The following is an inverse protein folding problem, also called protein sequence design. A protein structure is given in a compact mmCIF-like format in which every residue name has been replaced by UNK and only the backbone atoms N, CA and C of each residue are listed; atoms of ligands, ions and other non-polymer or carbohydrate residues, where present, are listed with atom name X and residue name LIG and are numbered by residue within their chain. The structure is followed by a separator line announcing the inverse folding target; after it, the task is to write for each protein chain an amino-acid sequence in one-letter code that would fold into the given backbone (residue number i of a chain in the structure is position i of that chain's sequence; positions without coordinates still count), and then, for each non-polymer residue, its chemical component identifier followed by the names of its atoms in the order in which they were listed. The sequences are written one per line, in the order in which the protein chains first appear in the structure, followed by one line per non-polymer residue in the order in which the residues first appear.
data_IF_152553309993
#
_entry.id   IF_152553309993
#
_cell.length_a   1.000
_cell.length_b   1.000
_cell.length_c   1.000
_cell.angle_alpha   90.00
_cell.angle_beta   90.00
_cell.angle_gamma   90.00
#
_symmetry.space_group_name_H-M   'P 1'
#
loop_
_entity.id
_entity.type
_entity.pdbx_description
1 polymer ?
#
# COMPACT_ATOMS: atom_id res chain seq x y z
N UNK A 1 -6.44 -28.75 4.49
CA UNK A 1 -6.78 -27.47 4.87
C UNK A 1 -8.29 -27.41 4.37
N UNK A 2 -9.20 -27.29 4.64
CA UNK A 2 -10.88 -27.35 4.23
C UNK A 2 -11.47 -25.63 3.83
N UNK A 3 -10.56 -24.61 3.40
CA UNK A 3 -10.92 -23.56 2.74
C UNK A 3 -10.73 -24.21 1.44
N UNK A 4 -11.83 -23.71 0.37
CA UNK A 4 -11.45 -23.45 -1.04
C UNK A 4 -11.98 -22.20 -1.28
N UNK A 5 -11.96 -21.19 -0.41
CA UNK A 5 -11.77 -20.02 -0.82
C UNK A 5 -11.07 -18.96 0.01
N UNK A 6 -10.65 -18.00 -0.74
CA UNK A 6 -9.87 -17.18 0.37
C UNK A 6 -10.57 -15.64 -0.24
N UNK A 7 -11.09 -14.67 1.17
CA UNK A 7 -11.15 -13.30 0.43
C UNK A 7 -10.58 -12.37 1.67
N UNK A 8 -9.68 -11.63 0.55
CA UNK A 8 -8.96 -10.54 1.34
C UNK A 8 -9.05 -9.12 1.37
N UNK A 9 -9.33 -8.43 2.32
CA UNK A 9 -10.16 -7.27 2.02
C UNK A 9 -8.93 -6.38 2.89
N UNK A 10 -8.21 -5.18 2.02
CA UNK A 10 -7.80 -4.19 2.51
C UNK A 10 -8.26 -2.64 2.89
N UNK A 11 -8.17 -2.87 4.00
CA UNK A 11 -8.64 -1.73 4.37
C UNK A 11 -7.59 -0.62 5.08
N UNK A 12 -7.03 -0.07 3.54
CA UNK A 12 -6.13 1.43 3.69
C UNK A 12 -5.95 2.04 5.08
N UNK A 13 -4.76 2.42 5.51
CA UNK A 13 -4.13 3.10 6.78
C UNK A 13 -5.42 2.47 7.90
N UNK A 14 -5.43 1.05 8.34
CA UNK A 14 -6.36 1.01 9.47
C UNK A 14 -4.92 0.15 10.06
N UNK A 15 -4.75 1.40 11.30
CA UNK A 15 -3.98 1.04 12.52
C UNK A 15 -4.22 0.62 13.30
N UNK A 16 -3.40 0.06 14.09
CA UNK A 16 -3.46 -0.76 16.02
C UNK A 16 -4.33 0.84 16.76
N UNK A 17 -3.80 2.10 16.62
CA UNK A 17 -4.56 2.38 17.21
C UNK A 17 -5.72 2.55 17.25
N UNK A 18 -6.47 2.37 16.22
CA UNK A 18 -7.89 2.07 15.76
C UNK A 18 -8.66 0.96 16.57
N UNK A 19 -8.14 -0.25 16.86
CA UNK A 19 -8.58 -1.54 17.16
C UNK A 19 -9.65 -1.44 17.81
N UNK A 20 -9.46 -0.30 19.32
CA UNK A 20 -10.09 0.04 20.62
C UNK A 20 -11.86 0.30 19.83
N UNK A 21 -11.38 1.25 18.90
CA UNK A 21 -12.75 1.99 18.44
C UNK A 21 -13.65 0.84 17.57
N UNK A 22 -12.87 0.31 16.87
CA UNK A 22 -13.23 -0.37 15.76
C UNK A 22 -14.20 -1.77 16.18
N UNK A 23 -13.32 -2.45 17.71
CA UNK A 23 -13.26 -3.60 17.58
C UNK A 23 -15.00 -3.20 18.52
N UNK A 24 -15.41 -2.41 18.83
CA UNK A 24 -16.98 -2.14 19.41
C UNK A 24 -17.98 -2.03 18.48
N UNK A 25 -17.88 -1.84 17.07
CA UNK A 25 -18.30 -1.49 16.79
C UNK A 25 -19.07 -2.68 15.86
N UNK A 26 -20.58 -2.99 15.11
CA UNK A 26 -21.32 -4.54 15.95
C UNK A 26 -20.70 -5.25 14.86
N UNK A 27 -20.51 -4.98 13.39
CA UNK A 27 -20.05 -6.42 12.26
C UNK A 27 -18.45 -6.87 12.95
N UNK A 28 -17.22 -5.49 13.01
CA UNK A 28 -16.35 -5.70 13.27
C UNK A 28 -16.42 -6.11 14.50
N UNK A 29 -16.91 -6.32 15.48
CA UNK A 29 -17.07 -6.99 16.79
C UNK A 29 -17.86 -8.33 16.78
N UNK A 30 -18.35 -8.60 15.86
CA UNK A 30 -19.13 -10.17 15.24
C UNK A 30 -17.80 -10.81 14.68
N UNK A 31 -16.72 -10.11 13.81
CA UNK A 31 -15.85 -10.69 13.22
C UNK A 31 -14.70 -10.90 14.32
N UNK A 32 -14.24 -10.33 14.97
CA UNK A 32 -13.04 -10.30 15.65
C UNK A 32 -13.76 -11.22 17.04
N UNK A 33 -14.73 -11.70 17.43
CA UNK A 33 -15.39 -12.63 18.22
C UNK A 33 -14.76 -14.39 17.66
N UNK A 34 -15.14 -14.47 16.24
CA UNK A 34 -14.52 -15.47 15.65
C UNK A 34 -13.05 -15.62 14.86
N UNK A 35 -12.47 -14.51 14.62
CA UNK A 35 -11.39 -14.53 14.34
C UNK A 35 -9.89 -14.83 15.17
N UNK A 36 -9.11 -15.66 14.20
CA UNK A 36 -7.46 -15.36 14.99
C UNK A 36 -6.74 -13.86 14.55
N UNK A 37 -6.82 -13.07 15.13
CA UNK A 37 -5.73 -11.26 14.70
C UNK A 37 -5.03 -11.20 15.62
N UNK A 38 -4.16 -10.19 15.13
CA UNK A 38 -2.67 -9.35 15.60
C UNK A 38 -3.30 -7.69 15.76
N UNK A 39 -3.24 -7.10 16.32
CA UNK A 39 -3.16 -5.64 16.74
C UNK A 39 -1.87 -4.77 16.51
N UNK A 40 -0.51 -5.47 16.30
CA UNK A 40 0.79 -4.99 16.45
C UNK A 40 1.14 -5.68 15.06
N UNK A 41 0.68 -5.63 13.96
CA UNK A 41 1.62 -5.77 12.26
C UNK A 41 2.74 -4.96 12.15
N UNK A 42 3.88 -5.07 11.89
CA UNK A 42 4.99 -4.56 11.56
C UNK A 42 4.77 -4.00 10.14
N UNK A 43 4.03 -3.03 9.49
CA UNK A 43 4.83 -2.84 8.04
C UNK A 43 5.73 -3.31 7.72
N UNK A 44 6.33 -2.80 5.65
CA UNK A 44 7.58 -2.19 5.80
C UNK A 44 8.31 -1.11 5.52
N UNK A 45 9.24 -0.75 5.06
CA UNK A 45 9.94 0.57 4.98
C UNK A 45 10.27 0.63 3.47
N UNK A 46 9.66 1.54 2.85
CA UNK A 46 8.98 2.83 3.57
C UNK A 46 7.16 2.11 3.68
N UNK A 47 7.01 2.68 4.92
CA UNK A 47 5.38 2.25 4.48
C UNK A 47 4.29 2.69 3.52
N UNK A 48 4.18 2.52 2.54
CA UNK A 48 3.98 2.94 1.34
C UNK A 48 2.59 1.94 0.88
N UNK A 49 1.44 2.12 0.54
CA UNK A 49 0.67 1.24 -0.20
C UNK A 49 1.00 0.34 -0.99
N UNK A 50 1.87 1.08 -2.35
CA UNK A 50 2.27 -0.61 -3.18
C UNK A 50 3.76 -1.04 -2.73
N UNK A 51 4.32 -0.64 -2.22
CA UNK A 51 5.08 -1.91 -1.36
C UNK A 51 4.55 -2.30 -0.08
N UNK A 52 3.63 -2.00 0.59
CA UNK A 52 3.13 -3.20 1.31
C UNK A 52 1.99 -4.04 0.61
N UNK A 53 0.98 -3.97 0.08
CA UNK A 53 0.46 -4.59 -0.83
C UNK A 53 1.09 -5.44 -1.64
N UNK A 54 1.96 -5.44 -2.13
CA UNK A 54 3.26 -7.06 -3.03
C UNK A 54 3.47 -7.04 -2.03
N UNK A 55 4.26 -6.55 -0.47
CA UNK A 55 4.68 -7.83 0.14
C UNK A 55 3.69 -8.67 0.92
N UNK A 56 2.24 -8.40 1.04
CA UNK A 56 1.27 -8.89 1.31
C UNK A 56 1.23 -10.50 0.67
N UNK A 57 1.08 -9.72 -0.95
CA UNK A 57 0.91 -11.20 -1.94
C UNK A 57 2.34 -11.70 -2.07
N UNK A 58 3.25 -11.48 -1.52
CA UNK A 58 4.88 -11.85 -1.84
C UNK A 58 5.13 -12.49 -0.65
N UNK A 59 5.23 -12.21 -0.10
CA UNK A 59 6.10 -12.36 1.95
C UNK A 59 7.51 -12.16 1.28
N UNK A 60 7.42 -11.02 1.09
CA UNK A 60 8.92 -10.33 0.77
C UNK A 60 8.95 -8.85 0.98
N UNK A 61 10.05 -8.07 1.26
CA UNK A 61 10.64 -6.83 1.72
C UNK A 61 10.67 -6.42 0.65
N UNK A 62 10.57 -5.20 0.58
CA UNK A 62 10.43 -4.12 -0.81
C UNK A 62 11.69 -4.24 -1.67
N UNK A 63 13.04 -4.14 -0.93
CA UNK A 63 14.29 -5.00 -1.73
C UNK A 63 14.78 -5.89 -2.35
N UNK A 64 13.59 -6.91 -2.10
CA UNK A 64 13.08 -8.08 -2.81
C UNK A 64 12.62 -8.08 -3.96
N UNK A 65 10.99 -7.99 -3.74
CA UNK A 65 10.11 -7.65 -4.54
C UNK A 65 10.20 -6.38 -5.59
N UNK A 66 11.23 -5.12 -5.17
CA UNK A 66 11.62 -4.49 -6.00
C UNK A 66 9.92 -3.02 -6.10
N UNK A 67 9.07 -3.10 -5.52
CA UNK A 67 8.14 -1.74 -5.28
C UNK A 67 8.56 -1.13 -4.64
N UNK A 68 9.58 -0.44 -4.47
CA UNK A 68 10.08 0.39 -2.92
C UNK A 68 9.38 1.91 -3.07
N UNK A 69 8.40 2.09 -3.82
CA UNK A 69 7.74 3.41 -4.25
C UNK A 69 6.21 2.85 -4.61
N UNK A 70 5.51 3.98 -4.34
CA UNK A 70 3.90 4.05 -5.28
C UNK A 70 4.38 4.47 -6.53
N UNK A 71 5.58 5.65 -6.61
CA UNK A 71 5.83 5.90 -8.18
C UNK A 71 6.98 5.63 -8.72
N UNK A 72 7.14 5.73 -10.13
CA UNK A 72 8.60 5.63 -10.41
C UNK A 72 9.42 6.92 -10.43
N UNK A 73 10.59 6.22 -10.16
CA UNK A 73 11.65 7.49 -10.16
C UNK A 73 11.47 8.21 -12.18
N UNK A 74 11.12 9.20 -12.22
CA UNK A 74 11.04 10.02 -13.25
C UNK A 74 10.48 11.62 -12.93
N UNK A 75 11.87 12.34 -12.45
CA UNK A 75 11.97 13.53 -11.93
C UNK A 75 11.69 14.97 -12.94
N UNK A 76 11.81 14.39 -14.79
CA UNK A 76 11.48 15.50 -15.59
C UNK A 76 9.67 15.43 -15.97
N UNK A 77 9.25 14.64 -15.15
CA UNK A 77 7.45 14.25 -15.04
C UNK A 77 6.95 14.91 -14.07
N UNK A 78 6.03 16.04 -14.49
CA UNK A 78 5.44 16.45 -13.16
C UNK A 78 4.03 15.47 -12.81
N UNK A 79 3.74 14.91 -13.44
CA UNK A 79 3.07 13.60 -12.67
C UNK A 79 3.40 11.96 -13.78
N UNK A 80 4.74 11.48 -12.74
CA UNK A 80 5.28 10.10 -12.86
C UNK A 80 4.03 9.23 -12.91
N UNK A 81 4.70 7.90 -13.65
CA UNK A 81 4.18 6.57 -13.52
C UNK A 81 4.16 6.16 -12.32
N UNK A 82 3.26 5.40 -11.98
CA UNK A 82 3.17 4.74 -10.61
C UNK A 82 3.52 3.19 -10.98
N UNK A 83 3.86 1.99 -10.20
CA UNK A 83 4.31 0.79 -10.31
C UNK A 83 2.91 0.15 -10.66
N UNK A 84 2.15 0.32 -10.91
CA UNK A 84 0.44 -0.40 -11.65
C UNK A 84 1.01 -1.59 -11.77
N UNK A 85 1.72 -1.72 -13.43
CA UNK A 85 1.93 -2.96 -13.62
C UNK A 85 2.40 -4.67 -12.75
N UNK A 86 1.99 -5.59 -12.57
CA UNK A 86 2.50 -6.66 -12.53
C UNK A 86 4.15 -6.85 -13.07
N UNK A 87 4.46 -6.49 -14.11
CA UNK A 87 5.60 -6.78 -14.56
C UNK A 87 6.97 -6.56 -13.50
N UNK A 88 6.73 -5.38 -12.56
CA UNK A 88 7.59 -4.54 -11.79
C UNK A 88 7.97 -5.40 -10.45
N UNK A 89 6.92 -6.41 -10.22
CA UNK A 89 7.26 -7.33 -9.09
C UNK A 89 8.20 -8.11 -9.73
N UNK A 90 9.19 -8.55 -8.82
CA UNK A 90 10.45 -9.75 -8.78
C UNK A 90 9.81 -10.56 -8.23
N UNK A 91 10.12 -12.06 -9.59
CA UNK A 91 9.28 -13.26 -8.58
C UNK A 91 7.93 -13.41 -8.57
N UNK A 92 6.92 -14.64 -7.79
CA UNK A 92 6.12 -14.78 -8.08
C UNK A 92 5.29 -14.34 -6.87
N UNK A 93 3.78 -13.97 -6.96
CA UNK A 93 2.54 -13.97 -5.94
C UNK A 93 2.05 -15.01 -5.50
N UNK A 94 0.93 -14.35 -4.68
CA UNK A 94 0.28 -15.51 -4.27
C UNK A 94 -0.95 -15.38 -4.96
N UNK A 95 -1.27 -14.91 -5.89
CA UNK A 95 -1.95 -15.05 -6.88
C UNK A 95 -2.01 -15.65 -7.99
N UNK A 96 -0.40 -14.97 -8.52
CA UNK A 96 0.56 -16.40 -9.42
C UNK A 96 0.15 -17.59 -9.28
N UNK A 97 0.63 -18.09 -8.00
CA UNK A 97 0.51 -19.76 -7.27
C UNK A 97 -0.86 -19.91 -7.80
N UNK A 98 -1.91 -19.86 -7.29
CA UNK A 98 -3.35 -19.48 -7.21
C UNK A 98 -3.50 -20.14 -8.74
N UNK A 99 -3.40 -19.14 -9.85
CA UNK A 99 -3.50 -19.23 -11.55
C UNK A 99 -2.63 -20.60 -11.99
N UNK A 100 -1.60 -20.77 -11.43
CA UNK A 100 -0.73 -21.78 -11.48
C UNK A 100 -1.19 -23.06 -11.11
N UNK A 101 -2.47 -23.47 -10.13
CA UNK A 101 -3.17 -23.98 -9.74
C UNK A 101 -4.24 -24.69 -10.28
N UNK A 102 -5.12 -23.63 -11.43
CA UNK A 102 -5.99 -23.41 -12.08
C UNK A 102 -7.59 -22.70 -11.39
N UNK A 103 -6.92 -22.29 -9.87
CA UNK A 103 -7.82 -21.34 -8.98
C UNK A 103 -8.46 -19.87 -10.06
N UNK A 104 -9.44 -19.33 -9.74
CA UNK A 104 -9.99 -18.61 -10.42
C UNK A 104 -9.64 -17.31 -9.60
N UNK A 105 -8.64 -16.01 -9.84
CA UNK A 105 -8.86 -15.18 -8.83
C UNK A 105 -9.54 -13.75 -9.81
N UNK A 106 -10.13 -13.32 -8.53
CA UNK A 106 -10.39 -11.83 -8.62
C UNK A 106 -9.82 -10.55 -8.05
N UNK A 107 -9.29 -9.76 -8.89
CA UNK A 107 -9.10 -8.53 -7.87
C UNK A 107 -9.98 -6.71 -8.24
N UNK A 108 -9.70 -6.83 -6.78
CA UNK A 108 -11.01 -5.12 -6.99
C UNK A 108 -9.56 -4.09 -6.52
N UNK A 109 -9.48 -2.79 -7.48
CA UNK A 109 -8.32 -2.11 -6.88
C UNK A 109 -6.59 -2.38 -6.16
N UNK A 110 -6.78 -3.93 -6.28
CA UNK A 110 -5.73 -4.59 -5.82
C UNK A 110 -4.30 -3.88 -6.13
N UNK A 111 -3.03 -3.07 -5.48
CA UNK A 111 -1.92 -2.41 -6.19
C UNK A 111 -1.49 -3.47 -6.99
N UNK A 112 -0.26 -3.22 -8.26
CA UNK A 112 0.29 -3.85 -8.62
C UNK A 112 -0.32 -4.91 -9.57
N UNK A 113 -1.59 -4.71 -9.90
CA UNK A 113 -2.54 -6.15 -10.71
C UNK A 113 -2.30 -5.45 -12.37
N UNK A 114 -2.14 -4.51 -12.49
CA UNK A 114 -2.25 -3.79 -13.83
C UNK A 114 -1.93 -4.96 -15.06
N UNK A 115 -1.86 -5.08 -16.22
CA UNK A 115 -1.44 -6.06 -16.68
C UNK A 115 -1.14 -7.53 -16.19
N UNK A 116 -1.64 -8.24 -15.15
CA UNK A 116 -1.44 -9.29 -14.90
C UNK A 116 -2.55 -10.95 -15.11
N UNK A 117 -2.16 -12.02 -14.67
CA UNK A 117 -3.28 -13.15 -15.39
C UNK A 117 -4.36 -13.17 -14.95
N UNK A 118 -4.51 -12.24 -13.61
CA UNK A 118 -5.78 -12.19 -12.65
C UNK A 118 -7.17 -12.33 -13.84
N UNK A 119 -7.61 -13.44 -13.76
CA UNK A 119 -9.16 -13.92 -14.37
C UNK A 119 -10.05 -12.68 -14.01
N UNK A 120 -10.23 -12.15 -13.03
CA UNK A 120 -11.74 -10.58 -12.74
C UNK A 120 -10.39 -9.84 -12.33
N UNK A 121 -9.85 -8.93 -13.14
CA UNK A 121 -9.06 -8.08 -12.94
C UNK A 121 -9.53 -6.41 -12.88
N UNK A 122 -9.65 -5.57 -11.58
CA UNK A 122 -10.18 -4.68 -12.16
C UNK A 122 -9.08 -3.58 -11.36
N UNK A 123 -7.68 -3.19 -11.82
CA UNK A 123 -6.70 -2.86 -11.27
C UNK A 123 -6.50 -1.34 -10.94
N UNK A 124 -6.24 -1.43 -9.85
CA UNK A 124 -5.86 0.35 -9.84
C UNK A 124 -5.08 0.69 -10.82
N UNK A 125 -5.14 1.23 -11.37
CA UNK A 125 -4.51 2.71 -12.48
C UNK A 125 -5.00 3.80 -13.05
N UNK A 126 -4.32 4.47 -12.78
CA UNK A 126 -5.11 5.88 -13.35
C UNK A 126 -4.40 6.99 -14.98
N UNK A 127 -5.47 7.43 -15.24
CA UNK A 127 -5.07 8.48 -16.70
C UNK A 127 -3.98 9.35 -16.21
N UNK A 128 -3.00 8.97 -16.45
CA UNK A 128 -1.74 10.27 -15.93
C UNK A 128 -1.06 11.35 -17.11
N UNK A 129 -1.12 11.03 -18.47
CA UNK A 129 -1.26 11.84 -19.80
C UNK A 129 -1.68 12.52 -20.09
N UNK A 130 -1.84 13.67 -20.81
CA UNK A 130 -2.57 14.93 -21.30
C UNK A 130 -3.61 14.38 -22.38
N UNK A 131 -3.41 13.26 -23.10
CA UNK A 131 -3.97 12.51 -24.00
C UNK A 131 -4.64 11.16 -23.94
N UNK A 132 -4.60 10.84 -22.34
CA UNK A 132 -4.87 9.37 -21.75
C UNK A 132 -6.26 9.47 -21.58
N UNK A 133 -7.21 8.57 -21.92
CA UNK A 133 -8.77 8.49 -21.58
C UNK A 133 -8.54 7.66 -20.13
N UNK A 134 -9.17 7.81 -18.90
CA UNK A 134 -9.39 6.87 -17.94
C UNK A 134 -10.61 5.11 -18.57
N UNK A 135 -11.00 5.41 -19.06
CA UNK A 135 -11.40 4.25 -19.36
C UNK A 135 -10.51 3.20 -20.58
N UNK A 136 -10.20 3.82 -21.38
CA UNK A 136 -9.06 2.87 -22.03
C UNK A 136 -7.94 2.51 -21.38
N UNK A 137 -7.12 3.54 -20.74
CA UNK A 137 -6.31 3.14 -19.45
C UNK A 137 -6.87 1.75 -18.73
N UNK A 138 -8.06 1.64 -18.22
CA UNK A 138 -8.17 1.06 -17.19
C UNK A 138 -8.43 -0.11 -17.73
N UNK A 139 -9.14 -0.21 -19.48
CA UNK A 139 -9.56 -1.53 -19.95
C UNK A 139 -8.62 -2.28 -20.60
N UNK A 140 -7.29 -1.19 -20.79
CA UNK A 140 -6.28 -1.92 -21.73
C UNK A 140 -5.38 -2.58 -19.97
N UNK A 141 -5.46 -2.66 -19.15
CA UNK A 141 -4.49 -2.98 -18.20
C UNK A 141 -4.91 -4.23 -17.19
N UNK A 142 -6.46 -4.70 -17.38
CA UNK A 142 -7.63 -5.40 -16.44
C UNK A 142 -7.88 -6.40 -17.62
N UNK A 143 -8.89 -6.64 -17.36
CA UNK A 143 -9.97 -8.16 -17.31
C UNK A 143 -10.67 -6.96 -18.27
N UNK A 144 -10.93 -6.86 -19.56
CA UNK A 144 -11.33 -5.89 -20.29
C UNK A 144 -13.19 -6.22 -20.34
N UNK A 145 -13.89 -7.49 -20.63
CA UNK A 145 -15.22 -7.48 -20.61
C UNK A 145 -15.42 -7.58 -18.96
N UNK A 146 -15.23 -7.99 -17.88
CA UNK A 146 -15.01 -7.47 -17.01
C UNK A 146 -15.56 -6.18 -16.25
N UNK A 147 -14.54 -5.34 -16.33
CA UNK A 147 -14.75 -4.07 -16.12
C UNK A 147 -16.02 -2.96 -17.23
N UNK A 148 -15.96 -3.44 -17.80
CA UNK A 148 -17.15 -2.81 -18.96
C UNK A 148 -18.64 -3.37 -17.97
N UNK A 149 -18.35 -4.91 -17.52
CA UNK A 149 -19.69 -4.98 -17.18
C UNK A 149 -19.75 -4.32 -15.82
N UNK A 150 -18.89 -4.22 -15.07
CA UNK A 150 -18.59 -3.36 -13.47
C UNK A 150 -19.24 -1.67 -13.91
N UNK A 151 -18.79 -1.50 -14.68
CA UNK A 151 -18.92 0.28 -15.64
C UNK A 151 -20.00 0.13 -15.74
N UNK A 152 -21.04 -0.77 -16.33
CA UNK A 152 -22.44 -0.75 -16.52
C UNK A 152 -23.23 -0.51 -15.65
N UNK A 153 -22.99 -1.72 -14.88
CA UNK A 153 -24.11 -1.58 -13.60
C UNK A 153 -23.37 -0.45 -12.43
N UNK A 154 -22.62 -0.35 -12.05
CA UNK A 154 -22.08 0.43 -10.78
C UNK A 154 -21.62 1.73 -11.10
N UNK A 155 -20.94 2.12 -12.93
CA UNK A 155 -20.16 3.23 -12.54
C UNK A 155 -20.81 4.51 -12.03
N UNK A 156 -22.52 4.84 -12.66
CA UNK A 156 -23.02 5.50 -12.01
C UNK A 156 -22.95 5.66 -10.37
N UNK A 157 -22.34 5.14 -9.67
CA UNK A 157 -21.73 5.28 -8.14
C UNK A 157 -20.87 6.01 -7.69
N UNK A 158 -19.89 5.92 -8.99
CA UNK A 158 -18.58 6.50 -8.34
C UNK A 158 -18.70 8.37 -8.92
N UNK A 159 -17.67 8.78 -8.60
CA UNK A 159 -17.56 10.21 -8.47
C UNK A 159 -16.12 10.52 -8.74
N UNK A 160 -15.36 10.00 -10.25
CA UNK A 160 -14.10 10.23 -10.13
C UNK A 160 -13.28 8.97 -9.14
N UNK A 161 -12.68 9.67 -8.14
CA UNK A 161 -11.87 8.83 -7.13
C UNK A 161 -12.10 9.23 -5.86
N UNK A 162 -13.42 10.47 -6.08
CA UNK A 162 -13.58 10.69 -4.65
C UNK A 162 -14.03 9.58 -3.98
N UNK A 163 -13.98 9.87 -2.20
CA UNK A 163 -14.71 9.01 -1.16
C UNK A 163 -16.17 9.62 -0.49
N UNK A 164 -16.43 9.09 -0.12
CA UNK A 164 -16.50 7.08 -0.64
C UNK A 164 -16.98 6.84 -1.63
N UNK A 165 -17.27 7.42 -2.57
CA UNK A 165 -18.26 7.05 -3.80
C UNK A 165 -17.34 5.79 -4.48
N UNK A 166 -15.90 5.92 -4.49
CA UNK A 166 -15.17 4.90 -4.65
C UNK A 166 -15.24 3.49 -4.23
N UNK A 167 -15.26 3.37 -3.08
CA UNK A 167 -15.26 2.37 -2.09
C UNK A 167 -16.97 1.67 -2.33
N UNK A 168 -17.76 2.33 -2.27
CA UNK A 168 -19.14 1.97 -2.90
C UNK A 168 -19.23 1.46 -4.08
N UNK A 169 -18.11 1.90 -5.12
CA UNK A 169 -18.53 1.21 -6.47
C UNK A 169 -18.07 0.07 -6.28
N UNK A 170 -16.65 -0.13 -5.64
CA UNK A 170 -15.47 -1.45 -4.71
C UNK A 170 -16.33 -2.33 -4.26
N UNK A 171 -16.90 -2.49 -3.38
CA UNK A 171 -18.16 -2.64 -2.25
C UNK A 171 -19.09 -3.42 -3.50
N UNK A 172 -20.05 -2.71 -4.05
CA UNK A 172 -21.00 -3.23 -5.02
C UNK A 172 -20.13 -3.90 -6.35
N UNK A 173 -19.29 -4.10 -6.83
CA UNK A 173 -18.46 -4.97 -7.55
C UNK A 173 -17.88 -6.22 -7.26
N UNK A 174 -17.22 -6.33 -5.70
CA UNK A 174 -17.16 -7.10 -4.73
C UNK A 174 -18.44 -8.05 -4.80
N UNK A 175 -19.92 -7.48 -4.27
CA UNK A 175 -20.76 -8.19 -4.20
C UNK A 175 -21.41 -8.62 -5.27
N UNK A 176 -21.04 -7.91 -6.60
CA UNK A 176 -21.92 -8.38 -7.75
C UNK A 176 -20.72 -9.85 -8.20
N UNK A 177 -18.86 -9.70 -8.26
CA UNK A 177 -18.12 -10.56 -8.27
C UNK A 177 -18.48 -11.73 -7.52
N UNK A 178 -18.48 -11.88 -6.36
CA UNK A 178 -18.69 -13.14 -5.30
C UNK A 178 -19.84 -13.97 -5.87
N UNK A 179 -21.08 -12.65 -6.02
CA UNK A 179 -22.29 -13.51 -6.47
C UNK A 179 -22.68 -14.28 -7.77
N UNK A 180 -21.88 -13.78 -8.77
CA UNK A 180 -21.79 -13.73 -10.03
C UNK A 180 -21.04 -15.04 -10.67
N UNK A 181 -19.29 -14.72 -10.16
CA UNK A 181 -17.78 -15.77 -10.81
C UNK A 181 -17.50 -16.25 -9.54
N UNK A 182 -17.96 -16.29 -8.65
CA UNK A 182 -17.53 -16.95 -6.93
C UNK A 182 -15.90 -17.72 -6.88
N UNK A 183 -15.11 -16.70 -7.17
CA UNK A 183 -13.70 -16.47 -7.16
C UNK A 183 -13.39 -17.53 -5.96
N UNK A 184 -11.80 -18.53 -6.43
CA UNK A 184 -11.08 -19.16 -5.66
C UNK A 184 -10.55 -18.39 -4.43
N UNK A 185 -10.03 -17.06 -5.39
CA UNK A 185 -8.99 -15.85 -4.53
C UNK A 185 -9.60 -15.06 -5.04
N UNK A 186 -9.71 -14.21 -4.36
CA UNK A 186 -10.39 -12.51 -4.28
C UNK A 186 -9.65 -11.32 -3.18
N UNK A 187 -8.83 -10.70 -3.92
CA UNK A 187 -8.20 -9.32 -3.27
C UNK A 187 -8.89 -8.36 -3.52
N UNK A 188 -9.39 -7.30 -2.40
CA UNK A 188 -9.99 -5.92 -2.54
C UNK A 188 -9.40 -5.20 -1.97
N UNK A 189 -9.00 -3.39 -2.04
CA UNK A 189 -8.40 -2.86 -2.05
C UNK A 189 -9.97 -1.77 -1.84
N UNK A 190 -9.84 -1.04 -0.14
CA UNK A 190 -10.76 -0.16 0.16
C UNK A 190 -10.07 0.99 0.86
N UNK A 191 -10.08 2.72 -0.05
CA UNK A 191 -8.82 3.54 0.11
C UNK A 191 -9.67 4.51 1.07
N UNK A 192 -10.90 4.24 1.62
CA UNK A 192 -11.87 5.36 2.25
C UNK A 192 -10.93 5.96 2.98
N UNK A 193 -10.69 5.23 4.33
CA UNK A 193 -10.10 5.93 5.75
C UNK A 193 -8.95 6.30 5.47
N UNK A 194 -7.85 6.04 4.52
CA UNK A 194 -6.43 6.44 4.09
C UNK A 194 -6.76 8.11 3.72
N UNK A 195 -7.89 7.77 2.18
CA UNK A 195 -8.25 9.11 2.33
C UNK A 195 -8.71 10.05 2.77
N UNK A 196 -9.32 10.18 3.49
CA UNK A 196 -10.07 10.95 4.69
C UNK A 196 -9.11 11.23 5.96
N UNK A 197 -7.83 10.82 6.11
CA UNK A 197 -6.66 10.46 6.99
C UNK A 197 -5.80 11.88 6.41
N UNK A 198 -5.71 11.69 5.42
CA UNK A 198 -4.67 12.60 4.49
C UNK A 198 -5.49 13.92 4.35
N UNK A 199 -6.74 14.11 4.41
CA UNK A 199 -7.59 15.30 4.47
C UNK A 199 -7.74 16.12 5.81
N UNK A 200 -8.08 15.24 6.38
CA UNK A 200 -8.44 15.65 7.73
C UNK A 200 -7.54 15.35 9.07
N UNK A 201 -7.13 14.72 9.01
CA UNK A 201 -5.78 13.75 9.94
C UNK A 201 -6.59 12.76 10.34
N UNK A 202 -5.68 12.18 11.51
CA UNK A 202 -5.65 10.53 11.93
C UNK A 202 -7.14 10.27 12.64
N UNK A 203 -7.34 11.20 13.76
CA UNK A 203 -8.67 11.33 14.92
C UNK A 203 -9.89 11.99 14.31
N UNK A 204 -10.14 12.23 12.58
CA UNK A 204 -10.83 13.49 12.36
C UNK A 204 -12.42 12.61 12.83
N UNK A 205 -13.15 13.45 12.39
CA UNK A 205 -14.93 12.75 12.27
C UNK A 205 -15.20 11.85 10.90
N UNK A 206 -14.26 12.56 9.87
CA UNK A 206 -14.57 12.01 8.72
C UNK A 206 -13.74 10.83 8.78
N UNK A 207 -12.37 10.71 8.96
CA UNK A 207 -11.78 9.42 9.40
C UNK A 207 -12.47 7.92 10.22
N UNK A 208 -13.26 8.59 11.58
CA UNK A 208 -14.16 7.57 12.23
C UNK A 208 -15.25 7.33 11.49
N UNK A 209 -15.70 8.61 10.47
CA UNK A 209 -17.14 8.00 9.97
C UNK A 209 -16.36 6.80 9.17
N UNK A 210 -15.64 6.78 7.99
CA UNK A 210 -14.70 6.09 7.08
C UNK A 210 -14.61 4.74 7.69
N UNK A 211 -14.19 4.20 9.19
CA UNK A 211 -14.18 3.21 9.93
C UNK A 211 -15.86 2.69 10.36
N UNK A 212 -16.66 3.66 10.23
CA UNK A 212 -18.03 2.98 10.49
C UNK A 212 -18.41 2.50 9.18
N UNK A 213 -17.92 3.19 7.77
CA UNK A 213 -19.01 2.53 6.46
C UNK A 213 -18.08 1.31 6.13
N UNK A 214 -16.48 1.01 6.55
CA UNK A 214 -15.69 0.01 6.72
C UNK A 214 -16.71 -1.16 7.64
N UNK A 215 -17.10 -0.88 8.80
CA UNK A 215 -17.92 -1.88 9.69
C UNK A 215 -19.23 -2.08 9.02
N UNK A 216 -19.92 -1.22 8.35
CA UNK A 216 -20.82 -1.64 7.41
C UNK A 216 -20.71 -2.44 6.45
N UNK A 217 -19.41 -2.17 5.47
CA UNK A 217 -19.32 -3.49 4.43
C UNK A 217 -18.94 -4.67 4.60
N UNK A 218 -18.22 -4.60 6.28
CA UNK A 218 -17.91 -5.89 6.40
C UNK A 218 -19.01 -6.58 6.81
N UNK A 219 -20.20 -6.38 7.16
CA UNK A 219 -21.44 -6.75 7.81
C UNK A 219 -22.62 -7.45 6.90
N UNK A 220 -22.22 -6.25 5.34
CA UNK A 220 -22.87 -7.07 4.23
C UNK A 220 -21.99 -7.85 3.39
N UNK A 221 -20.71 -8.04 3.70
CA UNK A 221 -20.20 -9.69 2.58
C UNK A 221 -20.07 -10.40 3.83
N UNK A 222 -20.30 -10.17 5.33
CA UNK A 222 -20.74 -11.47 5.62
C UNK A 222 -21.91 -12.00 5.34
N UNK A 223 -23.06 -11.19 5.30
CA UNK A 223 -24.47 -11.38 5.18
C UNK A 223 -24.79 -12.07 3.60
N UNK A 224 -23.63 -11.53 2.61
CA UNK A 224 -23.82 -11.99 1.02
C UNK A 224 -23.05 -13.57 1.32
N UNK A 225 -21.88 -13.57 1.72
CA UNK A 225 -21.14 -14.65 1.97
C UNK A 225 -22.17 -16.07 2.62
N UNK A 226 -23.23 -16.01 3.58
CA UNK A 226 -24.03 -16.66 3.30
C UNK A 226 -25.33 -16.71 2.74
N UNK A 227 -25.72 -16.18 2.28
CA UNK A 227 -26.68 -15.62 1.21
C UNK A 227 -26.18 -16.60 -0.32
N UNK A 228 -25.31 -16.63 -0.30
CA UNK A 228 -24.55 -17.38 -1.91
C UNK A 228 -24.13 -18.90 -1.18
N UNK A 229 -24.54 -19.35 0.21
CA UNK A 229 -24.52 -20.67 0.65
C UNK A 229 -22.59 -20.60 0.55
N UNK A 230 -21.89 -20.05 0.54
CA UNK A 230 -20.33 -19.84 1.14
C UNK A 230 -20.24 -19.26 2.99
N UNK A 231 -19.37 -20.35 3.28
CA UNK A 231 -19.44 -20.46 4.95
C UNK A 231 -18.19 -20.00 5.06
N UNK A 232 -17.68 -19.46 6.08
CA UNK A 232 -16.58 -19.19 7.39
C UNK A 232 -16.41 -20.14 8.20
N UNK A 233 -17.34 -20.93 8.14
CA UNK A 233 -17.39 -22.42 9.36
C UNK A 233 -17.01 -23.84 8.47
N UNK A 234 -17.18 -23.61 6.82
CA UNK A 234 -17.29 -24.51 5.84
C UNK A 234 -16.20 -24.95 5.01
N UNK A 235 -15.69 -23.78 4.40
CA UNK A 235 -15.53 -23.36 3.03
C UNK A 235 -14.89 -22.25 2.53
N UNK A 236 -14.96 -21.22 3.57
CA UNK A 236 -14.39 -20.14 2.90
C UNK A 236 -13.41 -19.11 4.27
N UNK A 237 -12.54 -18.36 3.82
CA UNK A 237 -11.51 -17.59 4.92
C UNK A 237 -11.90 -16.52 4.53
N UNK A 238 -12.18 -15.28 5.36
CA UNK A 238 -12.26 -13.91 5.13
C UNK A 238 -10.80 -13.29 5.88
N UNK A 239 -10.06 -12.55 5.18
CA UNK A 239 -8.85 -12.08 5.78
C UNK A 239 -9.32 -10.44 5.91
N UNK A 240 -9.43 -9.53 6.85
CA UNK A 240 -9.18 -8.55 7.01
C UNK A 240 -8.10 -8.29 7.24
N UNK A 241 -7.38 -6.84 6.75
CA UNK A 241 -6.39 -6.30 7.03
C UNK A 241 -6.04 -4.54 6.74
N UNK A 242 -4.81 -4.06 7.45
CA UNK A 242 -4.12 -2.88 6.87
C UNK A 242 -3.12 -3.08 6.36
N UNK A 243 -2.38 -2.14 5.61
CA UNK A 243 -1.27 -1.89 5.26
C UNK A 243 -0.07 -1.09 5.88
N UNK A 244 -0.80 -0.46 6.55
CA UNK A 244 0.00 0.77 6.76
C UNK A 244 -0.74 1.05 8.30
N UNK A 245 -0.37 2.14 8.89
CA UNK A 245 -0.93 3.22 9.86
C UNK A 245 -0.70 4.76 9.11
N UNK A 246 -1.09 5.87 9.70
CA UNK A 246 -0.49 6.90 9.18
C UNK A 246 -0.57 7.95 10.35
N UNK A 247 0.22 9.21 10.42
CA UNK A 247 0.60 10.03 11.24
C UNK A 247 -0.11 11.79 11.08
N UNK A 248 0.03 12.15 12.21
CA UNK A 248 -0.66 13.86 11.54
C UNK A 248 0.71 14.26 11.58
N UNK A 249 0.79 15.92 10.81
CA UNK A 249 1.53 16.35 9.83
C UNK A 249 1.27 17.45 9.48
N UNK A 250 2.25 18.75 9.49
CA UNK A 250 2.18 19.86 9.64
C UNK A 250 3.21 20.37 8.79
N UNK A 251 4.46 19.78 8.73
CA UNK A 251 5.32 20.46 8.41
C UNK A 251 5.82 19.62 7.19
N UNK A 252 6.47 19.99 6.15
CA UNK A 252 7.14 19.93 4.61
C UNK A 252 8.67 19.94 4.58
N UNK A 253 8.86 18.85 4.03
CA UNK A 253 10.60 19.20 3.74
C UNK A 253 10.89 18.96 2.30
N UNK A 254 11.15 20.00 1.80
CA UNK A 254 11.51 20.07 0.71
C UNK A 254 13.04 19.67 -0.05
N UNK A 255 13.71 18.80 -0.13
CA UNK A 255 15.02 18.33 -0.29
C UNK A 255 15.11 19.11 -1.81
N UNK A 256 14.99 18.85 -2.61
CA UNK A 256 14.75 19.10 -4.42
C UNK A 256 15.00 20.63 -4.11
N UNK A 257 14.46 21.20 -3.25
CA UNK A 257 14.65 22.45 -3.49
C UNK A 257 15.84 23.07 -3.52
N UNK A 258 16.64 22.35 -1.97
CA UNK A 258 18.09 22.66 -1.52
C UNK A 258 19.00 21.78 -2.76
N UNK A 259 18.62 20.87 -3.60
CA UNK A 259 19.08 20.35 -4.60
C UNK A 259 19.75 20.95 -5.50
N UNK A 260 18.33 21.63 -6.10
CA UNK A 260 18.57 22.82 -7.00
C UNK A 260 19.42 23.92 -6.81
N UNK A 261 19.07 24.62 -5.54
CA UNK A 261 19.87 26.05 -5.22
C UNK A 261 20.87 25.55 -5.04
N UNK A 262 22.07 24.10 -4.79
CA UNK A 262 23.41 23.19 -4.82
C UNK A 262 23.75 22.90 -6.07
N UNK A 263 22.46 23.64 -7.02
CA UNK A 263 23.18 23.06 -8.75
C UNK A 263 22.94 21.60 -9.67
N UNK A 264 22.06 20.99 -8.62
CA UNK A 264 22.41 19.41 -8.40
C UNK A 264 21.15 19.04 -9.29
N UNK A 265 19.69 19.87 -9.23
CA UNK A 265 18.80 19.73 -10.12
C UNK A 265 18.91 21.08 -10.99
N UNK A 266 18.74 21.11 -12.32
CA UNK A 266 18.15 21.90 -13.25
C UNK A 266 16.62 22.36 -13.31
N UNK A 267 15.78 23.20 -13.46
CA UNK A 267 14.86 23.24 -13.64
C UNK A 267 14.18 24.41 -14.49
N UNK A 268 12.95 24.46 -15.27
CA UNK A 268 12.61 25.53 -16.08
C UNK A 268 10.86 25.47 -16.01
N UNK A 269 10.73 26.91 -15.35
CA UNK A 269 9.18 26.74 -15.57
C UNK A 269 8.60 25.89 -14.80
N UNK A 270 9.16 25.80 -13.32
CA UNK A 270 8.43 24.29 -12.24
C UNK A 270 8.79 23.34 -12.91
N UNK A 271 9.69 23.18 -13.96
CA UNK A 271 9.56 21.47 -14.50
C UNK A 271 11.20 20.93 -14.36
N UNK A 272 11.67 20.04 -13.83
CA UNK A 272 13.19 19.11 -14.13
C UNK A 272 12.96 18.70 -15.34
N UNK A 273 14.67 19.84 -16.10
CA UNK A 273 15.09 19.30 -16.84
C UNK A 273 15.96 18.79 -17.22
N UNK A 274 16.94 18.57 -15.92
CA UNK A 274 18.41 17.72 -16.05
C UNK A 274 18.67 17.89 -14.37
N UNK A 275 18.95 16.52 -14.03
CA UNK A 275 19.52 16.37 -12.69
C UNK A 275 20.75 15.48 -12.61
N UNK A 276 21.70 15.88 -11.28
CA UNK A 276 22.36 15.04 -11.09
C UNK A 276 22.30 14.45 -9.36
N UNK A 277 21.45 15.00 -8.76
CA UNK A 277 21.08 14.33 -7.57
C UNK A 277 19.69 14.61 -7.24
N UNK A 278 18.96 13.51 -7.02
CA UNK A 278 17.04 13.79 -6.77
C UNK A 278 16.79 12.98 -5.52
N UNK A 279 15.69 14.03 -4.88
CA UNK A 279 15.21 13.38 -3.61
C UNK A 279 13.85 13.05 -3.82
N UNK A 280 13.54 11.33 -3.75
CA UNK A 280 12.33 10.85 -4.15
C UNK A 280 11.32 10.81 -3.08
N UNK A 281 10.25 11.73 -2.79
CA UNK A 281 9.31 10.97 -1.39
C UNK A 281 8.80 9.91 -1.40
N UNK A 282 8.22 9.48 -0.12
CA UNK A 282 7.76 8.15 0.58
C UNK A 282 7.49 8.77 1.79
N UNK A 283 6.70 10.00 0.97
CA UNK A 283 5.85 10.76 2.81
C UNK A 283 6.90 11.11 3.87
N UNK A 284 6.44 10.24 5.15
CA UNK A 284 7.25 9.91 6.04
C UNK A 284 8.59 9.73 6.10
N UNK A 285 9.23 9.54 4.93
CA UNK A 285 10.72 9.24 4.61
C UNK A 285 10.76 9.51 3.01
N UNK A 286 12.04 9.31 2.71
CA UNK A 286 12.94 9.92 1.25
C UNK A 286 13.62 8.81 0.82
N UNK A 287 13.87 8.62 -0.40
CA UNK A 287 15.29 8.23 -0.91
C UNK A 287 15.65 8.84 -2.05
N UNK A 288 17.21 9.38 -1.38
CA UNK A 288 18.11 10.22 -2.00
C UNK A 288 18.99 9.27 -3.62
N UNK A 289 19.00 9.56 -4.83
CA UNK A 289 19.75 9.18 -5.70
C UNK A 289 20.67 10.25 -6.21
N UNK A 290 21.80 9.59 -6.47
CA UNK A 290 22.63 10.25 -7.50
C UNK A 290 22.49 9.01 -9.21
N UNK A 291 22.25 10.36 -9.99
CA UNK A 291 22.58 9.64 -11.43
C UNK A 291 24.02 9.49 -11.53
N UNK A 292 23.80 7.61 -12.36
CA UNK A 292 25.05 6.65 -12.02
C UNK A 292 25.75 6.85 -13.57
N UNK A 293 24.20 6.79 -14.75
CA UNK A 293 24.36 7.52 -16.25
C UNK A 293 25.29 8.91 -16.38
N UNK A 294 26.00 8.99 -16.52
CA UNK A 294 26.46 10.33 -17.25
C UNK A 294 27.22 11.47 -16.56
N UNK A 295 27.61 10.48 -15.18
CA UNK A 295 28.48 11.32 -14.10
C UNK A 295 29.79 10.39 -13.97
N UNK A 296 31.03 10.87 -13.82
CA UNK A 296 32.23 9.72 -13.51
C UNK A 296 32.07 9.68 -12.23
N UNK A 297 33.09 8.52 -11.71
CA UNK A 297 33.19 8.13 -10.44
C UNK A 297 33.30 8.97 -9.36
N UNK A 298 34.80 9.84 -9.86
CA UNK A 298 35.16 10.77 -8.59
C UNK A 298 33.89 11.92 -8.39
N UNK A 299 33.02 12.31 -9.69
CA UNK A 299 32.25 13.18 -9.30
C UNK A 299 31.04 12.79 -8.87
N UNK A 300 30.49 11.53 -8.52
CA UNK A 300 29.37 10.59 -7.75
C UNK A 300 29.75 10.60 -6.39
N UNK A 301 31.15 10.59 -5.88
CA UNK A 301 31.71 10.64 -4.90
C UNK A 301 31.94 11.81 -4.29
N UNK A 302 32.10 13.37 -4.83
CA UNK A 302 31.91 14.01 -4.16
C UNK A 302 30.70 14.83 -4.58
N UNK A 303 29.48 14.14 -5.20
CA UNK A 303 28.67 14.73 -4.92
C UNK A 303 27.83 13.65 -3.54
N UNK A 304 28.23 12.73 -3.31
CA UNK A 304 27.74 12.16 -2.38
C UNK A 304 28.46 12.45 -0.71
N UNK A 305 29.45 12.71 -1.05
CA UNK A 305 29.72 13.68 0.33
C UNK A 305 29.30 14.49 0.59
N UNK A 306 29.40 15.67 -0.84
CA UNK A 306 28.64 17.34 -0.29
C UNK A 306 27.40 16.92 0.42
N UNK A 307 26.58 16.20 -0.66
CA UNK A 307 25.54 15.92 -0.04
C UNK A 307 24.87 15.38 1.46
N UNK A 308 25.86 14.35 2.23
CA UNK A 308 25.62 14.20 3.62
C UNK A 308 25.76 15.16 4.26
N UNK A 309 27.24 15.59 4.15
CA UNK A 309 28.09 16.48 5.23
C UNK A 309 26.60 17.71 4.92
N UNK A 310 25.95 18.26 3.97
CA UNK A 310 24.68 19.01 4.49
C UNK A 310 24.00 18.65 4.75
N UNK A 311 23.26 17.35 4.44
CA UNK A 311 21.68 16.53 5.48
C UNK A 311 22.61 16.44 6.69
N UNK A 312 23.88 16.30 6.99
CA UNK A 312 23.87 16.07 8.57
C UNK A 312 23.75 17.65 9.46
N UNK A 313 24.20 18.82 8.29
CA UNK A 313 23.97 19.98 9.08
C UNK A 313 22.50 20.02 9.41
N UNK A 314 21.36 19.66 8.54
CA UNK A 314 20.47 20.04 8.44
C UNK A 314 19.58 19.26 9.86
N UNK A 315 20.16 17.86 10.11
CA UNK A 315 19.62 16.97 10.69
C UNK A 315 19.95 17.53 12.29
N UNK A 316 21.04 18.19 12.46
CA UNK A 316 21.72 18.94 13.31
C UNK A 316 20.83 19.59 14.17
N UNK A 317 19.65 20.46 13.35
CA UNK A 317 19.06 21.06 13.20
C UNK A 317 17.25 20.82 13.31
N UNK A 318 16.78 20.63 14.68
CA UNK A 318 15.26 20.15 14.93
C UNK A 318 14.18 21.00 13.97
N UNK A 319 14.27 22.00 13.94
CA UNK A 319 13.38 22.43 12.53
C UNK A 319 13.57 22.18 11.16
N UNK A 320 14.40 21.87 10.63
CA UNK A 320 14.83 21.00 9.26
C UNK A 320 14.13 19.76 9.17
N UNK A 321 13.51 18.83 10.48
CA UNK A 321 12.51 17.84 10.02
C UNK A 321 12.97 16.18 9.86
N UNK A 322 14.40 16.24 9.68
CA UNK A 322 15.56 15.46 9.80
C UNK A 322 15.30 14.90 10.90
N UNK A 323 14.91 13.37 11.24
CA UNK A 323 15.17 12.39 12.27
C UNK A 323 16.33 11.49 11.94
N UNK A 324 16.52 10.77 10.90
CA UNK A 324 17.89 9.91 10.38
C UNK A 324 17.69 9.63 9.35
N UNK A 325 19.11 9.83 8.98
CA UNK A 325 19.84 9.53 7.57
C UNK A 325 20.36 8.32 7.62
N UNK A 326 19.91 6.89 6.69
CA UNK A 326 20.21 5.97 6.72
C UNK A 326 21.43 5.97 5.31
N UNK A 327 22.19 4.99 4.97
CA UNK A 327 23.18 4.69 3.79
C UNK A 327 22.36 3.70 3.73
N UNK A 328 23.06 3.04 2.26
CA UNK A 328 22.30 2.33 0.77
C UNK A 328 22.14 0.92 1.89
N UNK A 329 23.46 0.40 2.13
CA UNK A 329 23.49 -0.32 3.19
C UNK A 329 22.18 -0.47 4.17
N UNK A 330 22.46 0.41 4.90
CA UNK A 330 21.35 0.30 5.99
C UNK A 330 19.61 0.44 5.64
N UNK A 331 19.64 1.08 4.65
CA UNK A 331 18.17 0.87 3.69
C UNK A 331 18.29 -0.45 3.53
N UNK A 332 18.79 -1.06 3.00
CA UNK A 332 18.62 -2.41 2.23
C UNK A 332 18.29 -3.50 3.45
N UNK A 333 19.30 -3.38 4.56
CA UNK A 333 19.25 -3.98 5.83
C UNK A 333 17.43 -3.63 6.29
N UNK A 334 16.79 -2.37 6.11
CA UNK A 334 15.48 -2.16 6.70
C UNK A 334 14.37 -2.68 5.33
N UNK A 335 14.78 -3.50 4.40
CA UNK A 335 13.71 -3.83 3.49
C UNK A 335 13.25 -2.72 2.37
N UNK A 336 14.11 -1.45 2.38
CA UNK A 336 14.19 -0.53 1.80
C UNK A 336 14.85 -0.90 0.44
N UNK A 337 15.08 0.34 -1.09
CA UNK A 337 15.51 0.27 -2.05
C UNK A 337 17.26 0.31 -1.68
N UNK A 338 18.05 -0.39 -2.00
CA UNK A 338 19.21 -0.86 -2.10
C UNK A 338 20.05 -0.18 -3.42
N UNK A 339 18.80 0.51 -3.72
CA UNK A 339 19.74 1.47 -5.07
C UNK A 339 19.55 2.73 -4.78
N UNK A 340 19.06 3.55 -3.86
CA UNK A 340 19.18 4.61 -2.99
C UNK A 340 20.34 5.06 -2.62
N UNK A 341 21.11 6.20 -2.77
CA UNK A 341 22.16 6.65 -2.25
C UNK A 341 22.15 7.01 -0.52
N UNK A 342 21.24 7.19 -0.19
CA UNK A 342 20.34 7.73 0.98
C UNK A 342 19.22 7.74 1.33
N UNK A 343 18.51 7.14 1.98
CA UNK A 343 17.35 7.05 2.76
C UNK A 343 16.92 7.76 3.97
N UNK A 344 16.29 8.73 4.46
CA UNK A 344 16.07 9.71 4.70
C UNK A 344 14.45 9.68 5.63
N UNK A 345 14.53 9.53 7.66
CA UNK A 345 13.27 9.50 7.94
C UNK A 345 13.04 10.99 8.64
N UNK A 346 12.08 11.25 8.54
CA UNK A 346 11.41 12.66 9.20
C UNK A 346 10.60 12.47 10.78
N UNK A 347 10.86 13.51 11.19
CA UNK A 347 10.60 13.97 12.39
C UNK A 347 9.41 13.85 12.61
N UNK A 348 8.55 13.45 13.71
CA UNK A 348 7.34 13.60 13.84
C UNK A 348 6.73 14.97 13.86
N UNK A 349 5.14 15.27 13.14
CA UNK A 349 4.94 16.39 12.49
C UNK A 349 5.44 16.64 10.82
N UNK A 350 6.59 16.07 10.55
CA UNK A 350 7.18 16.47 9.02
C UNK A 350 6.56 15.40 8.08
N UNK A 351 6.93 15.74 6.77
CA UNK A 351 6.81 14.53 5.34
C UNK A 351 7.83 15.57 4.47
N UNK A 352 7.90 14.37 3.57
CA UNK A 352 8.23 15.10 2.69
C UNK A 352 7.96 15.28 1.01
N UNK A 353 8.02 16.45 0.25
CA UNK A 353 7.71 16.53 -0.74
C UNK A 353 8.57 16.73 -1.98
N UNK A 354 8.15 16.31 -3.56
CA UNK A 354 8.68 16.40 -4.40
C UNK A 354 9.28 17.56 -5.04
N UNK A 355 8.71 18.48 -4.78
CA UNK A 355 8.03 19.46 -5.27
C UNK A 355 9.65 20.82 -4.64
N UNK A 356 9.61 21.38 -6.01
CA UNK A 356 10.96 22.40 -6.01
C UNK A 356 10.67 23.74 -5.26
N UNK A 357 9.39 24.29 -4.70
CA UNK A 357 8.94 25.48 -3.91
C UNK A 357 7.51 25.07 -3.48
N UNK A 358 7.25 25.88 -2.19
CA UNK A 358 6.20 25.04 -1.28
C UNK A 358 5.13 25.87 -2.06
N UNK A 359 4.88 26.91 -3.20
CA UNK A 359 3.33 27.05 -4.04
C UNK A 359 3.30 26.19 -5.06
N UNK A 360 4.39 25.32 -5.82
CA UNK A 360 3.93 24.17 -6.55
C UNK A 360 3.27 22.82 -5.49
N UNK A 361 3.46 23.10 -4.56
CA UNK A 361 2.71 22.09 -3.97
C UNK A 361 0.96 22.12 -3.72
N UNK A 362 0.42 20.88 -4.38
CA UNK A 362 -0.98 20.88 -4.67
C UNK A 362 -1.87 20.82 -3.78
N UNK A 363 -1.88 20.36 -2.86
CA UNK A 363 -2.45 19.56 -1.49
C UNK A 363 -1.18 19.61 -0.26
N UNK A 364 -1.73 20.47 0.78
CA UNK A 364 -0.95 20.07 2.19
C UNK A 364 -1.60 19.27 2.50
N UNK A 365 -0.86 17.77 3.32
CA UNK A 365 -1.81 16.73 4.11
C UNK A 365 -1.86 17.09 5.59
N UNK A 366 -2.52 16.28 6.03
CA UNK A 366 -2.77 16.36 7.60
C UNK A 366 -2.55 15.84 8.45
N UNK A 367 -2.36 14.46 7.55
CA UNK A 367 -1.74 13.32 7.55
C UNK A 367 -1.09 12.55 6.84
N UNK A 368 0.03 11.50 7.17
CA UNK A 368 0.21 10.91 6.01
C UNK A 368 1.11 9.64 6.87
N UNK A 369 1.56 8.72 5.62
CA UNK A 369 1.91 7.37 6.21
C UNK A 369 3.95 7.43 5.82
N UNK A 370 4.36 6.14 4.94
CA UNK A 370 5.57 6.32 4.91
C UNK A 370 6.84 6.43 5.75
N UNK A 371 6.58 6.36 6.95
CA UNK A 371 7.49 6.33 8.32
C UNK A 371 8.18 4.86 9.08
N UNK A 372 8.79 5.11 9.28
CA UNK A 372 9.26 4.21 9.67
C UNK A 372 8.77 3.52 10.70
N UNK A 373 8.13 1.66 10.30
CA UNK A 373 7.34 0.71 11.25
C UNK A 373 7.63 0.20 12.15
N UNK A 374 8.38 0.87 13.19
CA UNK A 374 8.99 0.93 14.22
C UNK A 374 8.94 1.82 15.15
N UNK A 375 7.82 2.37 14.82
CA UNK A 375 7.22 3.88 15.36
C UNK A 375 6.24 3.13 16.39
N UNK A 376 6.64 3.34 17.53
CA UNK A 376 5.36 3.41 18.57
C UNK A 376 4.13 3.65 18.35
N UNK A 377 2.82 2.58 18.45
CA UNK A 377 1.79 3.64 17.43
C UNK A 377 1.29 3.59 16.38
N UNK A 378 2.32 2.65 15.30
CA UNK A 378 2.72 3.31 14.15
C UNK A 378 2.56 1.69 12.92
N UNK A 379 1.86 0.79 13.99
CA UNK A 379 1.40 -1.15 13.53
C UNK A 379 0.64 -0.70 12.88
N UNK A 380 0.56 -1.69 11.47
CA UNK A 380 -1.45 -1.92 10.91
C UNK A 380 -1.80 -3.13 12.11
N UNK A 381 -2.97 -3.99 10.91
CA UNK A 381 -4.02 -4.85 11.86
C UNK A 381 -4.26 -6.32 10.98
N UNK A 382 -3.98 -6.67 11.67
CA UNK A 382 -4.43 -8.54 10.57
C UNK A 382 -5.20 -8.84 11.52
N UNK A 383 -6.63 -9.40 10.75
CA UNK A 383 -7.76 -10.41 11.07
C UNK A 383 -8.51 -11.41 10.45
N UNK A 384 -8.40 -12.95 10.65
CA UNK A 384 -8.48 -13.78 9.95
C UNK A 384 -9.71 -14.85 10.20
N UNK A 385 -11.20 -15.00 9.58
CA UNK A 385 -11.76 -15.53 9.70
C UNK A 385 -11.83 -17.24 9.29
N UNK A 386 -11.79 -18.20 9.64
CA UNK A 386 -12.15 -19.47 8.37
C UNK A 386 -12.83 -20.76 8.64
N UNK A 387 -12.78 -21.88 8.23
CA UNK A 387 -12.78 -23.32 8.78
C UNK A 387 -11.64 -24.08 9.45
N UNK A 388 -10.58 -23.52 9.17
CA UNK A 388 -8.98 -23.84 9.84
C UNK A 388 -8.56 -23.38 10.62
N UNK A 389 -9.35 -22.02 10.76
CA UNK A 389 -8.65 -20.93 11.79
C UNK A 389 -9.63 -20.86 12.97
N UNK A 390 -8.51 -21.13 14.18
CA UNK A 390 -9.22 -20.75 15.90
C UNK A 390 -9.66 -19.89 15.68
N UNK A 391 -10.51 -19.41 16.72
CA UNK A 391 -11.35 -18.17 17.15
C UNK A 391 -10.86 -17.76 18.47
N UNK A 392 -10.49 -16.43 18.75
CA UNK A 392 -9.88 -16.02 19.93
C UNK A 392 -8.32 -16.23 19.86
N UNK A 393 -7.65 -16.38 19.24
CA UNK A 393 -6.14 -16.47 19.12
C UNK A 393 -5.97 -15.05 18.92
N UNK A 394 -5.12 -14.36 19.75
CA UNK A 394 -4.44 -12.93 19.67
C UNK A 394 -3.22 -13.35 19.45
N UNK A 395 -2.39 -12.97 18.12
CA UNK A 395 -1.18 -12.83 18.37
C UNK A 395 -0.51 -11.74 18.51
N UNK A 396 0.31 -11.36 19.55
CA UNK A 396 1.44 -10.46 19.75
C UNK A 396 2.37 -9.82 19.35
N UNK A 397 2.41 -10.08 17.85
CA UNK A 397 3.40 -8.93 17.16
C UNK A 397 3.39 -9.93 15.87
N UNK A 398 3.46 -9.64 14.49
CA UNK A 398 4.01 -10.37 13.43
C UNK A 398 4.34 -9.00 12.40
N UNK A 399 4.99 -9.58 11.16
CA UNK A 399 5.44 -8.89 10.39
C UNK A 399 4.27 -8.86 9.36
N UNK A 400 4.35 -8.01 8.66
CA UNK A 400 3.21 -7.89 7.09
C UNK A 400 3.64 -8.91 6.03
N UNK A 401 5.34 -9.71 6.15
CA UNK A 401 5.57 -10.29 5.53
C UNK A 401 4.99 -11.69 5.36
N UNK A 402 4.32 -12.08 6.63
CA UNK A 402 3.90 -13.11 7.53
C UNK A 402 2.75 -13.35 6.76
N UNK A 403 1.60 -12.20 6.52
CA UNK A 403 0.37 -12.48 5.79
C UNK A 403 0.61 -13.65 4.01
N UNK A 404 1.45 -13.31 3.54
CA UNK A 404 0.99 -14.02 2.44
C UNK A 404 1.63 -15.50 2.32
N UNK A 405 2.43 -15.99 3.23
CA UNK A 405 2.68 -17.19 3.04
C UNK A 405 1.62 -17.76 4.18
N UNK A 406 0.99 -17.68 4.93
CA UNK A 406 0.06 -17.89 6.22
C UNK A 406 -1.08 -17.59 4.97
N UNK A 407 -1.55 -16.91 4.22
CA UNK A 407 -2.89 -16.84 3.04
C UNK A 407 -2.12 -18.03 2.32
N UNK A 408 -1.06 -18.36 1.92
CA UNK A 408 -0.94 -19.07 1.00
C UNK A 408 -1.03 -20.65 1.58
N UNK A 409 -0.92 -20.89 2.87
CA UNK A 409 -1.02 -21.85 3.69
C UNK A 409 -2.64 -22.57 3.85
N UNK A 410 -3.34 -21.23 3.89
CA UNK A 410 -4.83 -21.22 3.98
C UNK A 410 -5.51 -21.83 2.48
N UNK A 411 -4.95 -21.70 1.75
CA UNK A 411 -5.04 -22.23 0.58
C UNK A 411 -4.13 -23.42 -0.37
N UNK A 412 -3.53 -24.03 0.75
CA UNK A 412 -2.80 -25.13 0.28
C UNK A 412 -1.65 -25.24 -0.78
N UNK A 413 -1.34 -23.74 -0.48
CA UNK A 413 -0.10 -23.12 -1.88
C UNK A 413 0.83 -23.03 -1.05
N UNK A 414 1.71 -23.27 -2.15
CA UNK A 414 3.13 -22.54 -1.71
C UNK A 414 3.73 -21.38 -1.88
N UNK A 415 3.99 -20.12 -1.45
CA UNK A 415 4.99 -19.29 -2.12
C UNK A 415 6.42 -18.86 -1.86
N UNK A 416 6.79 -19.34 -3.53
CA UNK A 416 8.28 -19.41 -3.38
C UNK A 416 9.15 -18.42 -3.08
N UNK A 417 10.15 -18.28 -2.11
CA UNK A 417 10.93 -17.06 -1.97
C UNK A 417 10.00 -15.72 -0.55
N UNK A 418 9.27 -16.22 -0.39
CA UNK A 418 8.89 -15.22 0.89
C UNK A 418 9.49 -15.52 1.84
N UNK A 419 9.89 -14.51 2.77
CA UNK A 419 10.41 -13.92 3.65
C UNK A 419 9.75 -14.39 5.35
N UNK A 420 9.02 -14.24 5.04
CA UNK A 420 8.21 -14.18 6.22
C UNK A 420 7.60 -15.54 7.04
N UNK A 421 7.12 -15.98 7.71
CA UNK A 421 6.55 -17.09 8.35
C UNK A 421 5.26 -17.43 8.37
N UNK A 422 4.95 -18.68 8.26
CA UNK A 422 3.28 -18.82 8.64
C UNK A 422 2.80 -19.09 9.85
N UNK A 423 1.75 -18.46 10.32
CA UNK A 423 1.20 -18.04 11.61
C UNK A 423 0.68 -19.44 11.77
N UNK A 424 1.35 -20.09 12.26
CA UNK A 424 0.98 -22.14 12.68
C UNK A 424 -0.13 -21.86 14.15
N UNK A 425 -0.19 -20.61 15.00
CA UNK A 425 -0.78 -20.72 16.05
C UNK A 425 -2.16 -20.47 15.71
N UNK A 426 -2.66 -19.96 14.30
CA UNK A 426 -3.66 -19.17 13.81
C UNK A 426 -4.86 -20.75 13.69
N UNK A 427 -3.79 -22.07 13.30
CA UNK A 427 -4.54 -23.04 12.86
C UNK A 427 -5.28 -24.00 13.59
N UNK A 428 -6.09 -24.41 13.24
CA UNK A 428 -6.54 -25.96 13.97
C UNK A 428 -6.07 -27.33 13.86
#
# INVERSE_FOLDING_TARGET
MKSKRLIVISLDALGSTDFEMFSQLPNFKKFINHAAFCRQVRSVYPSLTYPAHTTIVTGRPPAEHGIVNNILIQPERSSPDWFWQRKYIQGTTLYDEALKKGMQVAALLWPVTAKSDITWNLPEIFANHRWSNQIMTSAANGTLGYQLTLNRKFGSIRDGIRQPALDNFVQASMNYTIRTYRPDMMFVHLTDLDTQRHHFGVHSEEAHAAIERHDQRVGELMHLLHRCGMSVKRDTTVVLLGDHSQLDVQNIILINRFLREQGYIRAQHGRITDWKAYCQNCDGSAYIYIRKNGLEKSEQIRIKNEIYDWLCAMKNDPDNGIAAIYSSKKAKELGADPECTFMLEARRGFYFQNELDMGEIPEVQRATHGFHPGRKGYQTVFMAVGPDIMPGVEIEEMSLMDEGPTMAEIMGLELPGAKGKVLREIFR
#
